data_IF_971600696854
#
_entry.id   IF_971600696854
#
_cell.length_a   1.000
_cell.length_b   1.000
_cell.length_c   1.000
_cell.angle_alpha   90.00
_cell.angle_beta   90.00
_cell.angle_gamma   90.00
#
_symmetry.space_group_name_H-M   'P 1'
#
loop_
_entity.id
_entity.type
_entity.pdbx_description
1 polymer ?
#
# COMPACT_ATOMS: atom_id res chain seq x y z
N UNK A 1 2.44 -37.50 16.13
CA UNK A 1 2.72 -35.89 15.69
C UNK A 1 2.45 -35.03 16.50
N UNK A 2 3.25 -34.34 17.60
CA UNK A 2 2.43 -33.70 18.79
C UNK A 2 1.79 -31.99 18.58
N UNK A 3 1.10 -31.70 19.61
CA UNK A 3 0.30 -30.47 19.83
C UNK A 3 1.71 -29.29 19.72
N UNK A 4 2.66 -29.93 20.22
CA UNK A 4 3.77 -28.72 20.40
C UNK A 4 4.35 -28.21 19.23
N UNK A 5 4.77 -29.00 18.67
CA UNK A 5 5.01 -29.34 16.92
C UNK A 5 4.65 -28.39 15.95
N UNK A 6 3.36 -28.62 16.26
CA UNK A 6 1.92 -27.99 15.70
C UNK A 6 1.88 -26.13 15.81
N UNK A 7 1.84 -26.35 16.99
CA UNK A 7 1.89 -24.82 17.65
C UNK A 7 3.07 -24.27 17.24
N UNK A 8 3.92 -23.95 17.34
CA UNK A 8 5.55 -23.58 17.07
C UNK A 8 5.53 -23.25 15.20
N UNK A 9 4.68 -24.58 14.59
CA UNK A 9 4.66 -24.27 13.17
C UNK A 9 3.85 -22.92 12.75
N UNK A 10 2.66 -22.71 13.37
CA UNK A 10 1.71 -21.85 13.24
C UNK A 10 2.54 -20.54 13.81
N UNK A 11 2.66 -20.28 14.76
CA UNK A 11 3.41 -19.26 15.55
C UNK A 11 4.81 -18.59 14.14
N UNK A 12 5.10 -19.38 13.93
CA UNK A 12 6.41 -19.11 12.98
C UNK A 12 5.92 -18.30 11.30
N UNK A 13 4.46 -19.00 11.13
CA UNK A 13 3.63 -18.69 10.29
C UNK A 13 3.20 -17.40 10.40
N UNK A 14 2.74 -17.20 11.45
CA UNK A 14 2.29 -16.06 11.88
C UNK A 14 3.35 -15.01 12.04
N UNK A 15 4.61 -15.25 12.63
CA UNK A 15 5.24 -14.18 12.24
C UNK A 15 6.23 -14.01 11.17
N UNK A 16 5.85 -14.76 10.09
CA UNK A 16 6.76 -14.68 8.82
C UNK A 16 5.71 -13.38 8.33
N UNK A 17 4.47 -13.58 7.90
CA UNK A 17 3.09 -12.44 7.90
C UNK A 17 3.19 -11.42 8.16
N UNK A 18 3.43 -11.78 9.88
CA UNK A 18 3.87 -10.02 10.61
C UNK A 18 4.60 -9.10 9.47
N UNK A 19 5.78 -10.16 9.51
CA UNK A 19 6.89 -9.39 8.82
C UNK A 19 6.87 -9.19 7.23
N UNK A 20 6.19 -9.89 6.19
CA UNK A 20 5.69 -9.79 5.00
C UNK A 20 5.00 -7.90 4.78
N UNK A 21 4.24 -8.24 5.71
CA UNK A 21 2.89 -7.08 5.97
C UNK A 21 3.90 -5.86 6.57
N UNK A 22 4.60 -6.07 7.44
CA UNK A 22 5.54 -5.26 7.66
C UNK A 22 6.72 -3.99 6.63
N UNK A 23 7.19 -5.56 5.95
CA UNK A 23 7.92 -5.03 4.71
C UNK A 23 7.39 -4.08 3.46
N UNK A 24 5.87 -4.67 3.58
CA UNK A 24 4.81 -3.98 1.90
C UNK A 24 4.86 -2.74 2.79
N UNK A 25 4.18 -2.27 4.37
CA UNK A 25 4.26 -1.16 4.14
C UNK A 25 5.55 0.10 4.16
N UNK A 26 6.34 0.05 4.55
CA UNK A 26 7.67 0.73 4.20
C UNK A 26 8.58 0.54 3.04
N UNK A 27 7.84 0.00 2.27
CA UNK A 27 8.83 -0.10 0.53
C UNK A 27 8.79 0.79 0.27
N UNK A 28 9.99 1.88 0.33
CA UNK A 28 10.37 2.89 -0.14
C UNK A 28 9.63 3.44 -1.51
N UNK A 29 9.05 4.54 -2.29
CA UNK A 29 8.27 5.08 -3.00
C UNK A 29 9.46 5.02 -4.40
N UNK A 30 9.29 4.28 -5.89
CA UNK A 30 9.88 4.38 -6.75
C UNK A 30 9.19 5.72 -7.48
N UNK A 31 10.19 6.17 -8.70
CA UNK A 31 9.79 7.47 -9.59
C UNK A 31 8.18 6.48 -10.36
N UNK A 32 8.35 5.77 -10.62
CA UNK A 32 6.98 4.66 -11.85
C UNK A 32 5.66 4.72 -10.91
N UNK A 33 5.91 4.32 -9.77
CA UNK A 33 4.77 4.36 -8.84
C UNK A 33 4.23 5.48 -8.71
N UNK A 34 5.39 6.46 -8.40
CA UNK A 34 4.52 8.17 -7.89
C UNK A 34 3.85 8.29 -9.52
N UNK A 35 4.40 8.37 -10.33
CA UNK A 35 3.63 9.10 -11.61
C UNK A 35 2.53 8.09 -11.96
N UNK A 36 2.66 6.76 -11.41
CA UNK A 36 1.50 5.91 -11.79
C UNK A 36 0.18 6.55 -10.60
N UNK A 37 0.66 6.70 -9.77
CA UNK A 37 -0.13 7.49 -8.25
C UNK A 37 -0.70 8.31 -9.00
N UNK A 38 -0.15 9.60 -9.47
CA UNK A 38 -0.39 10.53 -9.98
C UNK A 38 -1.41 10.76 -11.24
N UNK A 39 -1.25 9.77 -12.46
CA UNK A 39 -1.75 9.20 -13.28
C UNK A 39 -3.66 9.02 -12.86
N UNK A 40 -3.86 8.40 -12.32
CA UNK A 40 -5.02 7.88 -11.77
C UNK A 40 -6.11 8.63 -10.64
N UNK A 41 -4.80 8.95 -10.06
CA UNK A 41 -5.15 9.65 -8.35
C UNK A 41 -5.40 11.21 -8.02
N UNK A 42 -4.62 11.56 -9.33
CA UNK A 42 -3.98 13.39 -8.96
C UNK A 42 -5.51 13.66 -9.12
N UNK A 43 -6.32 13.68 -9.67
CA UNK A 43 -8.07 14.12 -9.60
C UNK A 43 -8.51 14.41 -8.04
N UNK A 44 -8.17 13.19 -7.07
CA UNK A 44 -8.30 13.15 -5.89
C UNK A 44 -7.17 13.99 -4.51
N UNK A 45 -6.22 13.91 -5.14
CA UNK A 45 -5.05 14.85 -4.85
C UNK A 45 -5.52 16.11 -4.92
N UNK A 46 -5.65 16.68 -6.04
CA UNK A 46 -6.24 17.66 -6.18
C UNK A 46 -6.87 18.38 -5.54
N UNK A 47 -8.31 17.72 -5.30
CA UNK A 47 -9.04 18.11 -4.62
C UNK A 47 -9.08 17.85 -3.12
N UNK A 48 -8.13 17.02 -2.40
CA UNK A 48 -7.81 17.07 -1.23
C UNK A 48 -8.61 16.41 -0.86
N UNK A 49 -9.53 15.16 -1.55
CA UNK A 49 -9.91 13.98 -0.97
C UNK A 49 -9.05 12.79 -0.64
N UNK A 50 -9.31 11.70 -0.06
CA UNK A 50 -8.99 10.52 -0.16
C UNK A 50 -9.85 9.49 -0.90
N UNK A 51 -9.08 8.78 -2.04
CA UNK A 51 -9.59 8.00 -3.30
C UNK A 51 -10.23 6.95 -2.00
N UNK A 52 -11.39 6.14 -2.60
CA UNK A 52 -11.62 5.27 -1.78
C UNK A 52 -11.37 3.53 -2.32
N UNK A 53 -11.58 2.53 -1.65
CA UNK A 53 -10.95 1.31 -1.94
C UNK A 53 -11.03 1.44 -3.65
N UNK A 54 -12.29 1.04 -4.17
CA UNK A 54 -12.69 0.85 -5.46
C UNK A 54 -12.07 1.57 -6.34
N UNK A 55 -11.38 2.63 -5.94
CA UNK A 55 -10.83 3.57 -7.01
C UNK A 55 -9.36 3.25 -7.35
N UNK A 56 -8.87 2.82 -5.97
CA UNK A 56 -7.64 2.30 -5.77
C UNK A 56 -7.02 1.07 -5.94
N UNK A 57 -8.13 0.02 -6.25
CA UNK A 57 -7.91 -1.58 -6.31
C UNK A 57 -8.26 -1.17 -8.27
N UNK A 58 -9.08 -0.55 -8.72
CA UNK A 58 -9.06 -0.31 -10.29
C UNK A 58 -8.13 0.38 -10.63
N UNK A 59 -6.97 1.28 -9.83
CA UNK A 59 -5.34 2.13 -10.35
C UNK A 59 -4.36 1.00 -10.19
N UNK A 60 -4.54 0.05 -9.67
CA UNK A 60 -3.54 -0.56 -9.25
C UNK A 60 -3.85 -2.25 -9.97
N UNK A 61 -4.80 -2.37 -10.59
CA UNK A 61 -5.36 -3.20 -11.07
C UNK A 61 -4.78 -2.75 -12.57
N UNK A 62 -5.05 -1.46 -13.33
CA UNK A 62 -4.46 -0.91 -14.48
C UNK A 62 -2.92 -0.66 -14.54
N UNK A 63 -2.40 -0.49 -13.61
CA UNK A 63 -0.82 -0.12 -13.29
C UNK A 63 -0.17 -1.28 -12.99
N UNK A 64 0.67 -1.80 -14.01
CA UNK A 64 1.70 -2.92 -13.43
C UNK A 64 2.77 -2.44 -12.50
N UNK A 65 2.91 -1.29 -12.23
CA UNK A 65 3.80 -0.18 -11.32
C UNK A 65 3.21 -0.74 -10.18
N UNK A 66 2.22 -0.86 -9.93
CA UNK A 66 1.59 -0.94 -8.39
C UNK A 66 0.86 -1.87 -8.13
N UNK A 67 1.42 -2.95 -8.86
CA UNK A 67 1.40 -4.20 -8.61
C UNK A 67 1.76 -5.15 -7.50
N UNK A 68 2.60 -4.34 -6.47
CA UNK A 68 3.18 -4.81 -5.59
C UNK A 68 2.83 -3.70 -4.04
N UNK A 69 2.40 -3.04 -4.41
CA UNK A 69 1.33 -2.65 -3.49
C UNK A 69 -0.17 -2.39 -3.11
N UNK A 70 -0.23 -2.63 -1.94
CA UNK A 70 -1.98 -2.55 -1.34
C UNK A 70 -2.54 -1.24 -1.07
N UNK A 71 -3.48 -1.51 -1.49
CA UNK A 71 -4.58 -0.60 -0.71
C UNK A 71 -4.30 1.10 -0.18
N UNK A 72 -4.01 0.07 1.46
CA UNK A 72 -3.71 0.78 1.75
C UNK A 72 -2.17 1.84 1.74
N UNK A 73 -1.10 1.43 1.56
CA UNK A 73 0.03 2.31 1.08
C UNK A 73 -0.65 3.43 0.20
N UNK A 74 -1.21 3.16 -1.17
CA UNK A 74 -1.65 3.57 -2.14
C UNK A 74 -2.68 4.78 -1.48
N UNK A 75 -3.34 4.45 -0.26
CA UNK A 75 -4.09 5.16 0.19
C UNK A 75 -3.44 6.42 1.06
N UNK A 76 -2.26 6.07 2.13
CA UNK A 76 -1.54 6.81 2.66
C UNK A 76 -0.35 7.73 1.81
N UNK A 77 -0.10 7.23 0.67
CA UNK A 77 0.98 7.96 -0.25
C UNK A 77 -0.09 9.43 -0.54
N UNK A 78 -0.99 9.19 -1.08
CA UNK A 78 -2.32 9.85 -1.75
C UNK A 78 -2.31 10.94 -0.26
N UNK A 79 -2.63 10.34 1.26
CA UNK A 79 -2.95 11.62 2.21
C UNK A 79 -1.23 12.27 2.57
N UNK A 80 -0.53 11.82 2.26
CA UNK A 80 1.07 12.27 2.50
C UNK A 80 1.19 13.12 1.02
N UNK A 81 0.69 13.24 -0.14
CA UNK A 81 1.00 14.24 -1.20
C UNK A 81 0.04 14.90 -0.84
N UNK A 82 -1.27 15.09 -0.26
CA UNK A 82 -2.45 16.28 -0.23
C UNK A 82 -1.64 16.68 1.07
N UNK A 83 -1.38 15.89 2.01
CA UNK A 83 -0.71 16.97 3.43
C UNK A 83 0.66 17.63 2.94
N UNK A 84 1.67 17.41 2.30
CA UNK A 84 2.26 18.34 1.65
C UNK A 84 2.52 19.47 1.10
N UNK A 85 1.16 19.44 0.13
CA UNK A 85 0.62 20.61 -0.55
C UNK A 85 0.17 21.60 0.33
N UNK A 86 -0.42 20.83 1.63
CA UNK A 86 -1.04 22.19 2.99
C UNK A 86 0.51 22.62 3.07
N UNK A 87 1.71 22.42 3.39
CA UNK A 87 2.70 23.09 4.35
C UNK A 87 3.19 23.84 3.49
N UNK A 88 3.23 24.38 2.23
CA UNK A 88 3.60 25.59 1.10
C UNK A 88 2.56 26.59 1.33
#
# INVERSE_FOLDING_TARGET
MTLKNSMAKVMKKNMKVIHIMYLIRNITWVKEENDAVLKHLSKFILLKRIPGKMDIDNSIAKERALCRRIWKNVKDSCRNKILSTHRK
#
